data_IF_124686240191
#
_entry.id   IF_124686240191
#
_cell.length_a   1.000
_cell.length_b   1.000
_cell.length_c   1.000
_cell.angle_alpha   90.00
_cell.angle_beta   90.00
_cell.angle_gamma   90.00
#
_symmetry.space_group_name_H-M   'P 1'
#
loop_
_entity.id
_entity.type
_entity.pdbx_description
1 polymer ?
#
# COMPACT_ATOMS: atom_id res chain seq x y z
N UNK A 1 3.95 -1.08 -35.08
CA UNK A 1 4.53 -1.85 -34.20
C UNK A 1 3.95 -2.73 -34.14
N UNK A 2 4.40 -4.55 -34.02
CA UNK A 2 4.21 -5.46 -33.55
C UNK A 2 3.94 -5.22 -32.10
N UNK A 3 2.41 -5.18 -31.43
CA UNK A 3 2.56 -5.64 -29.95
C UNK A 3 3.37 -7.03 -29.56
N UNK A 4 4.23 -6.22 -28.81
CA UNK A 4 4.90 -8.31 -28.12
C UNK A 4 4.01 -8.30 -27.52
N UNK A 5 4.37 -10.12 -27.81
CA UNK A 5 3.66 -11.15 -27.02
C UNK A 5 3.43 -10.82 -25.96
N UNK A 6 2.75 -10.63 -24.85
CA UNK A 6 2.65 -10.83 -23.39
C UNK A 6 3.80 -11.22 -22.75
N UNK A 7 4.45 -10.71 -22.43
CA UNK A 7 5.33 -11.80 -21.55
C UNK A 7 4.51 -12.02 -19.99
N UNK A 8 5.26 -13.71 -19.86
CA UNK A 8 4.96 -13.53 -18.60
C UNK A 8 4.56 -13.26 -17.20
N UNK A 9 3.58 -13.04 -16.65
CA UNK A 9 3.38 -11.91 -15.48
C UNK A 9 4.11 -12.54 -14.28
N UNK A 10 4.51 -11.42 -13.62
CA UNK A 10 5.32 -11.91 -12.47
C UNK A 10 4.23 -12.31 -11.41
N UNK A 11 4.64 -13.44 -10.83
CA UNK A 11 3.78 -13.87 -9.79
C UNK A 11 3.88 -12.64 -8.26
N UNK A 12 2.48 -11.92 -7.96
CA UNK A 12 2.81 -11.39 -6.92
C UNK A 12 1.88 -12.36 -5.65
N UNK A 13 2.91 -12.00 -4.52
CA UNK A 13 2.72 -12.90 -3.33
C UNK A 13 2.18 -11.76 -2.60
N UNK A 14 1.87 -12.34 -1.56
CA UNK A 14 1.24 -11.29 0.08
C UNK A 14 2.08 -12.22 0.85
N UNK A 15 2.96 -11.75 1.67
CA UNK A 15 3.95 -12.52 2.94
C UNK A 15 2.88 -12.18 3.68
N UNK A 16 2.63 -12.77 4.60
CA UNK A 16 1.93 -11.73 6.05
C UNK A 16 2.44 -11.08 6.26
N UNK A 17 1.94 -10.00 6.29
CA UNK A 17 2.49 -8.40 6.70
C UNK A 17 1.81 -8.25 8.20
N UNK A 18 2.54 -6.80 8.44
CA UNK A 18 2.57 -6.39 10.12
C UNK A 18 1.01 -5.61 10.28
N UNK A 19 0.44 -5.80 11.25
CA UNK A 19 -0.70 -4.43 11.44
C UNK A 19 -0.33 -3.76 12.91
N UNK A 20 -1.03 -2.38 12.39
CA UNK A 20 -0.86 -1.09 12.80
C UNK A 20 -2.47 -0.93 13.64
N UNK A 21 -2.42 -0.60 14.66
CA UNK A 21 -3.35 0.53 15.25
C UNK A 21 -3.37 1.56 15.89
N UNK A 22 -3.69 2.80 14.72
CA UNK A 22 -3.11 3.92 14.57
C UNK A 22 -4.45 5.31 15.14
N UNK A 23 -4.16 6.24 15.32
CA UNK A 23 -5.35 7.34 15.19
C UNK A 23 -5.42 7.80 13.71
N UNK A 24 -7.10 7.84 13.40
CA UNK A 24 -7.31 7.85 12.05
C UNK A 24 -7.17 9.14 11.95
N UNK A 25 -7.40 10.62 12.39
CA UNK A 25 -7.25 11.59 12.74
C UNK A 25 -6.23 11.88 11.97
N UNK A 26 -5.00 10.94 12.08
CA UNK A 26 -3.63 11.52 11.78
C UNK A 26 -3.37 11.60 10.36
N UNK A 27 -4.26 10.55 9.64
CA UNK A 27 -3.64 10.26 7.91
C UNK A 27 -4.90 11.28 8.27
N UNK A 28 -6.43 10.87 7.61
CA UNK A 28 -7.52 11.61 7.22
C UNK A 28 -8.52 12.13 8.03
N UNK A 29 -9.50 12.62 7.31
CA UNK A 29 -10.77 13.13 7.59
C UNK A 29 -11.77 13.30 6.66
N UNK A 30 -12.66 13.79 7.37
CA UNK A 30 -13.10 13.85 8.99
C UNK A 30 -13.10 12.42 9.50
N UNK A 31 -13.55 11.99 10.66
CA UNK A 31 -13.54 11.18 11.91
C UNK A 31 -14.94 10.91 11.46
N UNK A 32 -15.46 9.42 11.26
CA UNK A 32 -16.63 8.72 11.43
C UNK A 32 -16.97 7.89 12.80
N UNK A 33 -18.09 8.40 13.43
CA UNK A 33 -18.41 7.72 14.79
C UNK A 33 -17.98 6.12 14.36
N UNK A 34 -17.10 5.73 15.26
CA UNK A 34 -16.65 4.13 15.41
C UNK A 34 -15.27 4.03 14.80
N UNK A 35 -15.17 5.27 13.44
CA UNK A 35 -13.76 5.08 12.90
C UNK A 35 -12.56 6.19 13.26
N UNK A 36 -12.61 6.00 15.04
CA UNK A 36 -11.38 6.93 15.51
C UNK A 36 -9.83 6.61 15.44
N UNK A 37 -10.35 5.03 15.91
CA UNK A 37 -8.96 4.24 15.54
C UNK A 37 -8.82 3.71 13.93
N UNK A 38 -7.62 3.32 13.55
CA UNK A 38 -7.35 3.26 11.98
C UNK A 38 -6.26 1.88 12.34
N UNK A 39 -6.80 0.72 11.79
CA UNK A 39 -6.30 -0.74 12.27
C UNK A 39 -6.48 -1.03 10.87
N UNK A 40 -4.65 -1.23 10.48
CA UNK A 40 -4.37 -1.68 9.19
C UNK A 40 -3.37 -2.49 8.89
N UNK A 41 -3.75 -3.31 8.00
CA UNK A 41 -2.30 -4.21 7.38
C UNK A 41 -1.37 -3.02 7.64
N UNK A 42 0.09 -3.68 7.27
CA UNK A 42 1.68 -3.02 6.48
C UNK A 42 1.48 -4.29 5.78
N UNK A 43 0.91 -4.55 3.96
CA UNK A 43 1.55 -5.08 3.03
C UNK A 43 2.93 -5.20 2.76
N UNK A 44 3.95 -6.09 2.48
CA UNK A 44 4.91 -6.47 1.57
C UNK A 44 4.34 -7.13 0.81
N UNK A 45 5.14 -6.96 -0.76
CA UNK A 45 4.83 -7.92 -2.13
C UNK A 45 6.11 -8.34 -2.55
N UNK A 46 5.83 -9.87 -2.32
CA UNK A 46 6.94 -10.37 -3.40
C UNK A 46 6.53 -10.61 -4.93
N UNK A 47 7.74 -10.39 -5.56
CA UNK A 47 7.66 -10.18 -6.64
C UNK A 47 8.62 -11.01 -7.73
N UNK A 48 8.00 -11.92 -8.62
CA UNK A 48 9.25 -13.12 -9.12
C UNK A 48 9.14 -12.87 -10.55
N UNK A 49 9.90 -12.28 -11.25
CA UNK A 49 10.20 -12.67 -12.75
C UNK A 49 10.70 -13.65 -13.67
N UNK A 50 10.04 -14.37 -13.99
CA UNK A 50 10.53 -15.61 -14.44
C UNK A 50 11.64 -15.70 -15.75
N UNK A 51 11.62 -14.63 -16.59
CA UNK A 51 12.18 -14.60 -17.36
C UNK A 51 13.96 -14.46 -17.08
N UNK A 52 14.07 -13.71 -16.09
CA UNK A 52 15.60 -13.19 -15.26
C UNK A 52 15.78 -14.15 -13.73
N UNK A 53 14.91 -14.81 -13.31
CA UNK A 53 14.31 -15.61 -12.30
C UNK A 53 14.99 -14.25 -10.72
N UNK A 54 14.48 -12.95 -10.88
CA UNK A 54 15.01 -12.04 -10.07
C UNK A 54 13.56 -12.22 -9.01
N UNK A 55 14.02 -11.75 -8.11
CA UNK A 55 13.05 -11.89 -6.98
C UNK A 55 13.08 -10.13 -6.44
N UNK A 56 11.72 -9.37 -6.23
CA UNK A 56 12.07 -8.03 -5.63
C UNK A 56 10.84 -8.02 -4.64
N UNK A 57 10.90 -7.41 -3.43
CA UNK A 57 10.16 -7.48 -2.50
C UNK A 57 9.53 -5.72 -3.03
N UNK A 58 8.47 -5.45 -2.71
CA UNK A 58 8.18 -4.08 -2.34
C UNK A 58 7.20 -4.23 -1.23
N UNK A 59 7.88 -3.23 -0.38
CA UNK A 59 8.30 -2.54 1.44
C UNK A 59 8.26 -4.01 1.59
N UNK A 60 8.43 -3.68 3.42
CA UNK A 60 9.01 -4.94 3.59
C UNK A 60 8.32 -4.67 5.32
N UNK A 61 7.61 -3.66 5.73
CA UNK A 61 6.41 -3.68 6.65
C UNK A 61 7.39 -3.29 7.87
N UNK A 62 7.16 -3.11 9.24
CA UNK A 62 7.70 -2.88 10.23
C UNK A 62 8.70 -3.87 10.61
N UNK A 63 9.92 -3.06 11.35
CA UNK A 63 11.14 -4.05 11.84
C UNK A 63 10.41 -4.70 13.43
N UNK A 64 10.68 -5.45 13.90
CA UNK A 64 9.82 -6.20 15.64
C UNK A 64 11.02 -5.36 16.26
N UNK A 65 11.82 -5.23 15.94
CA UNK A 65 12.66 -4.39 17.31
C UNK A 65 12.04 -2.77 16.89
N UNK A 66 11.74 -2.51 16.67
CA UNK A 66 11.32 -0.82 16.00
C UNK A 66 11.33 0.16 17.16
N UNK A 67 11.68 0.02 18.69
CA UNK A 67 12.79 0.54 19.83
C UNK A 67 14.08 0.30 18.63
N UNK A 68 14.41 0.15 18.29
CA UNK A 68 16.29 -0.04 17.31
C UNK A 68 15.81 0.64 16.47
N UNK A 69 14.87 1.83 15.87
CA UNK A 69 14.77 3.00 14.52
C UNK A 69 15.70 4.08 15.25
N UNK A 70 15.71 4.74 14.37
CA UNK A 70 16.54 5.90 14.86
C UNK A 70 16.05 7.21 15.80
N UNK A 71 16.26 7.53 16.50
CA UNK A 71 15.91 8.05 18.29
C UNK A 71 14.87 9.24 17.44
N UNK A 72 14.96 9.88 16.33
CA UNK A 72 13.81 10.76 15.75
C UNK A 72 12.57 10.26 15.63
N UNK A 73 12.63 8.87 15.06
CA UNK A 73 11.53 7.95 14.84
C UNK A 73 10.72 7.30 15.73
N UNK A 74 11.77 6.95 16.80
CA UNK A 74 11.46 6.37 17.60
C UNK A 74 10.72 7.71 18.98
N UNK A 75 10.99 8.65 19.25
CA UNK A 75 10.25 9.68 19.80
C UNK A 75 9.26 9.97 18.75
N UNK A 76 8.80 10.03 17.69
CA UNK A 76 7.86 10.47 17.14
C UNK A 76 6.56 9.41 17.64
N UNK A 77 6.95 8.14 17.25
CA UNK A 77 6.25 6.94 17.95
C UNK A 77 5.76 6.80 19.14
N UNK A 78 6.54 7.28 19.98
CA UNK A 78 6.61 7.21 21.94
C UNK A 78 5.36 8.53 21.78
N UNK A 79 5.57 9.55 21.37
CA UNK A 79 4.67 10.68 21.34
C UNK A 79 3.16 10.33 21.23
N UNK A 80 2.90 9.61 20.33
CA UNK A 80 1.53 8.92 20.01
C UNK A 80 1.36 7.81 21.02
N UNK A 81 1.43 7.98 22.34
CA UNK A 81 1.11 6.97 23.20
C UNK A 81 0.01 6.18 23.22
N UNK A 82 -0.95 6.88 21.98
CA UNK A 82 -2.13 5.38 21.49
C UNK A 82 -1.79 4.60 20.52
N UNK A 83 -0.61 4.77 19.65
CA UNK A 83 -0.30 3.87 18.72
C UNK A 83 0.23 2.64 19.08
N UNK A 84 -0.33 1.16 18.52
CA UNK A 84 0.19 -0.19 18.71
C UNK A 84 0.43 -0.84 17.32
N UNK A 85 1.21 -1.70 17.71
CA UNK A 85 1.98 -2.75 16.61
C UNK A 85 1.39 -4.09 17.37
N UNK A 86 0.06 -4.64 17.33
CA UNK A 86 -0.21 -5.95 17.70
C UNK A 86 0.60 -7.15 17.28
N UNK A 87 0.71 -6.69 16.17
CA UNK A 87 1.68 -8.05 15.47
C UNK A 87 3.08 -7.13 14.35
N UNK A 88 3.81 -7.54 14.33
CA UNK A 88 5.10 -7.24 13.74
C UNK A 88 5.52 -8.79 13.39
N UNK A 89 6.04 -8.39 11.97
CA UNK A 89 6.67 -9.51 11.22
C UNK A 89 7.99 -9.10 10.61
N UNK A 90 8.94 -9.94 10.84
CA UNK A 90 10.43 -10.06 10.13
C UNK A 90 9.95 -10.50 8.54
N UNK A 91 9.76 -9.52 6.96
CA UNK A 91 9.62 -10.22 6.05
C UNK A 91 10.50 -10.78 5.56
N UNK A 92 11.93 -11.12 6.06
CA UNK A 92 13.17 -12.20 5.52
C UNK A 92 12.86 -13.17 6.32
N UNK A 93 12.06 -13.57 7.63
CA UNK A 93 12.37 -14.50 8.42
C UNK A 93 10.94 -15.26 8.26
N UNK A 94 10.05 -14.47 7.75
CA UNK A 94 8.53 -14.81 7.31
C UNK A 94 8.85 -15.82 5.88
N UNK A 95 9.66 -15.05 4.64
CA UNK A 95 10.14 -15.41 3.71
C UNK A 95 10.92 -16.85 3.84
N UNK A 96 11.77 -16.77 4.74
CA UNK A 96 12.80 -18.02 4.97
C UNK A 96 11.75 -19.62 5.89
N UNK A 97 10.76 -18.91 6.53
CA UNK A 97 10.09 -20.17 7.26
C UNK A 97 9.48 -20.61 6.13
N UNK A 98 8.86 -20.41 4.99
CA UNK A 98 8.07 -20.89 3.84
C UNK A 98 9.29 -21.29 2.42
N UNK A 99 10.42 -21.55 3.28
CA UNK A 99 11.45 -22.04 2.63
C UNK A 99 12.14 -21.15 1.25
N UNK A 100 11.90 -19.38 1.45
CA UNK A 100 12.95 -18.49 0.44
C UNK A 100 14.21 -17.70 1.29
N UNK A 101 14.66 -18.20 1.32
CA UNK A 101 16.09 -18.55 2.44
C UNK A 101 16.61 -16.53 1.92
N UNK A 102 15.49 -15.84 2.03
CA UNK A 102 16.54 -14.09 2.07
C UNK A 102 17.49 -13.84 2.93
N UNK A 103 17.53 -14.30 3.99
CA UNK A 103 19.30 -13.74 4.71
C UNK A 103 20.25 -14.31 4.05
N UNK A 104 20.35 -15.36 3.20
CA UNK A 104 21.38 -15.64 2.25
C UNK A 104 21.71 -15.41 0.85
N UNK A 105 20.52 -14.63 0.36
CA UNK A 105 20.43 -13.83 -1.07
C UNK A 105 19.65 -14.17 -2.18
N UNK A 106 18.24 -14.66 -1.32
CA UNK A 106 17.41 -15.00 -1.96
C UNK A 106 16.47 -13.95 -2.55
N UNK A 107 16.41 -13.03 -1.95
CA UNK A 107 16.02 -11.80 -2.56
C UNK A 107 16.88 -10.64 -3.16
N UNK A 108 16.68 -10.31 -4.67
CA UNK A 108 17.69 -9.42 -5.16
C UNK A 108 17.63 -7.91 -5.15
N UNK A 109 16.20 -7.35 -5.04
CA UNK A 109 15.96 -6.22 -4.25
C UNK A 109 15.09 -6.30 -4.10
N UNK A 110 15.18 -4.87 -2.83
CA UNK A 110 13.58 -4.50 -1.95
C UNK A 110 13.67 -2.54 -2.50
N UNK A 111 12.28 -2.48 -2.90
CA UNK A 111 11.79 -1.38 -3.70
C UNK A 111 11.22 -0.61 -2.32
N UNK A 112 11.27 0.78 -1.77
CA UNK A 112 10.70 1.16 -1.11
C UNK A 112 10.06 1.89 -2.01
N UNK A 113 8.37 1.91 -1.63
CA UNK A 113 7.53 2.63 -1.65
C UNK A 113 7.53 4.40 -1.56
N UNK A 114 8.32 4.48 -0.06
CA UNK A 114 8.87 5.89 0.10
C UNK A 114 9.42 5.28 1.87
N UNK A 115 9.89 5.83 2.44
CA UNK A 115 10.80 5.68 3.18
C UNK A 115 10.77 5.77 4.90
N UNK A 116 8.93 5.53 5.79
CA UNK A 116 8.39 5.97 6.43
C UNK A 116 8.81 4.12 7.34
N UNK A 117 8.77 4.05 8.79
CA UNK A 117 9.05 3.47 9.17
C UNK A 117 8.40 1.42 9.38
N UNK A 118 6.76 1.47 8.67
CA UNK A 118 6.57 0.61 8.24
C UNK A 118 6.59 0.48 6.70
N UNK A 119 7.31 0.72 6.33
CA UNK A 119 7.61 0.25 4.94
C UNK A 119 8.94 -0.22 4.44
N UNK A 120 10.07 0.34 5.63
CA UNK A 120 11.27 -0.02 5.33
C UNK A 120 12.04 -1.31 5.82
N UNK A 121 11.18 -1.59 7.00
CA UNK A 121 12.04 -3.52 7.78
C UNK A 121 12.73 -3.17 8.28
N UNK A 122 13.06 -4.21 8.55
CA UNK A 122 14.68 -4.95 8.71
C UNK A 122 15.72 -4.72 7.99
N UNK A 123 16.30 -3.92 6.86
CA UNK A 123 17.10 -4.48 5.97
C UNK A 123 18.38 -5.42 6.59
N UNK A 124 19.17 -5.25 7.62
CA UNK A 124 20.19 -5.94 8.16
C UNK A 124 19.85 -7.61 8.12
N UNK A 125 18.33 -7.90 8.01
CA UNK A 125 18.31 -9.29 7.73
C UNK A 125 17.99 -10.14 6.11
N UNK A 126 19.00 -8.86 5.58
CA UNK A 126 19.24 -9.06 4.02
C UNK A 126 20.66 -9.15 3.61
N UNK A 127 21.15 -9.91 2.62
CA UNK A 127 22.59 -9.58 2.75
C UNK A 127 22.70 -8.34 2.06
N UNK A 128 24.62 -7.89 1.82
CA UNK A 128 24.42 -6.74 1.11
C UNK A 128 24.07 -6.84 -0.43
N UNK A 129 24.36 -7.98 -0.99
CA UNK A 129 23.66 -7.88 -2.37
C UNK A 129 22.76 -7.27 -2.81
N UNK A 130 21.20 -7.60 -1.82
CA UNK A 130 20.19 -7.42 -2.12
C UNK A 130 20.19 -5.71 -2.21
N UNK A 131 19.91 -5.21 -3.21
CA UNK A 131 19.67 -3.82 -3.84
C UNK A 131 18.59 -2.99 -2.99
N UNK A 132 19.00 -1.85 -3.18
CA UNK A 132 17.51 -1.16 -2.84
C UNK A 132 17.34 -0.33 -3.25
N UNK A 133 16.09 -0.12 -3.92
CA UNK A 133 15.39 0.42 -5.01
C UNK A 133 14.43 1.87 -4.23
N UNK A 134 14.80 3.07 -4.91
CA UNK A 134 14.31 4.27 -4.35
C UNK A 134 13.66 5.26 -5.48
N UNK A 135 12.17 6.19 -4.61
CA UNK A 135 11.92 6.80 -5.72
C UNK A 135 12.79 8.27 -6.09
N UNK A 136 12.58 9.67 -6.82
CA UNK A 136 13.65 10.29 -6.69
C UNK A 136 13.51 11.34 -5.67
N UNK A 137 15.34 11.76 -5.73
CA UNK A 137 15.60 12.90 -4.71
C UNK A 137 15.52 11.80 -3.18
N UNK A 138 15.51 10.60 -3.05
CA UNK A 138 15.84 9.82 -1.85
C UNK A 138 17.26 10.62 -1.44
N UNK A 139 18.44 9.96 -2.36
CA UNK A 139 19.96 10.39 -1.37
C UNK A 139 19.55 11.91 -1.03
N UNK A 140 19.02 12.67 -2.25
CA UNK A 140 19.28 14.21 -1.68
C UNK A 140 18.81 14.88 -0.26
N UNK A 141 17.70 14.11 -0.04
CA UNK A 141 16.63 14.68 1.17
C UNK A 141 16.92 13.38 2.30
N UNK A 142 16.85 12.49 2.05
CA UNK A 142 17.16 11.30 3.23
C UNK A 142 18.57 10.76 4.04
N UNK A 143 19.66 11.04 3.00
CA UNK A 143 20.83 11.30 3.80
C UNK A 143 21.86 12.33 3.78
N UNK A 144 23.03 11.71 4.71
CA UNK A 144 23.35 10.88 5.40
C UNK A 144 22.24 10.65 6.25
N UNK A 145 22.14 9.40 6.58
CA UNK A 145 20.84 8.39 7.98
C UNK A 145 21.71 8.97 9.38
N UNK A 146 21.09 8.35 10.56
CA UNK A 146 21.20 8.24 11.68
C UNK A 146 22.31 7.42 11.60
N UNK A 147 23.82 7.81 12.65
CA UNK A 147 24.12 8.69 13.46
C UNK A 147 24.58 10.57 12.93
N UNK A 148 25.10 9.93 11.64
CA UNK A 148 25.71 11.37 11.04
C UNK A 148 24.44 12.48 11.11
N UNK A 149 23.43 12.41 10.71
CA UNK A 149 22.05 13.51 10.83
C UNK A 149 21.21 12.71 11.89
N UNK A 150 21.57 13.24 13.13
CA UNK A 150 20.66 13.43 14.47
C UNK A 150 18.93 13.41 13.86
N UNK A 151 18.52 14.08 13.26
CA UNK A 151 17.21 14.29 12.76
C UNK A 151 16.37 13.30 11.63
N UNK A 152 17.62 12.32 11.33
CA UNK A 152 17.12 11.10 10.50
C UNK A 152 16.13 10.23 10.70
N UNK A 153 15.34 10.02 9.98
CA UNK A 153 14.09 8.78 9.99
C UNK A 153 15.28 7.60 10.11
N UNK A 154 16.18 7.29 9.20
CA UNK A 154 16.40 6.64 8.37
C UNK A 154 18.46 6.23 9.07
N UNK A 155 18.88 4.57 9.46
CA UNK A 155 19.95 4.00 9.69
C UNK A 155 21.04 4.42 8.66
N UNK A 156 22.03 5.08 8.78
CA UNK A 156 23.11 5.10 7.69
C UNK A 156 23.89 4.19 7.57
N UNK A 157 23.98 3.51 8.67
CA UNK A 157 24.61 1.82 8.84
C UNK A 157 24.04 0.96 6.91
N UNK A 158 22.16 1.37 6.73
CA UNK A 158 21.52 0.40 5.85
C UNK A 158 22.58 0.62 4.19
N UNK A 159 22.97 2.05 4.54
CA UNK A 159 23.54 2.93 2.70
C UNK A 159 25.18 2.54 2.85
N UNK A 160 25.76 2.83 3.70
CA UNK A 160 27.14 3.20 3.52
C UNK A 160 28.22 2.07 3.46
N UNK A 161 27.33 0.98 4.02
CA UNK A 161 27.85 -0.62 4.22
C UNK A 161 27.24 -1.84 4.09
N UNK A 162 25.72 -1.24 4.25
CA UNK A 162 24.56 -2.34 3.95
C UNK A 162 24.22 -2.66 2.33
N UNK A 163 23.26 -1.55 1.88
CA UNK A 163 23.09 -2.03 0.56
C UNK A 163 23.43 -0.89 -0.45
N UNK A 164 23.25 -1.33 -2.10
CA UNK A 164 23.90 -0.34 -3.07
C UNK A 164 22.20 -0.07 -3.15
N UNK A 165 22.27 1.42 -3.13
CA UNK A 165 20.81 1.95 -3.57
C UNK A 165 21.19 2.37 -4.74
N UNK A 166 19.89 2.43 -5.46
CA UNK A 166 19.48 2.74 -7.11
C UNK A 166 17.99 3.94 -6.83
N UNK A 167 18.63 5.02 -7.13
CA UNK A 167 17.32 6.24 -7.33
C UNK A 167 16.87 6.18 -8.53
N UNK A 168 15.88 5.77 -9.03
CA UNK A 168 14.66 5.57 -9.92
C UNK A 168 15.10 7.30 -10.89
N UNK A 169 15.92 7.18 -12.51
CA UNK A 169 15.77 8.52 -12.72
C UNK A 169 14.11 8.13 -13.80
N UNK A 170 13.30 8.75 -13.06
CA UNK A 170 12.24 9.22 -14.17
C UNK A 170 12.70 10.16 -15.58
N UNK A 171 12.00 9.64 -16.85
CA UNK A 171 11.84 11.00 -17.64
C UNK A 171 10.31 10.82 -18.02
N UNK A 172 10.36 11.81 -18.78
CA UNK A 172 8.92 12.16 -19.28
C UNK A 172 8.30 11.39 -20.52
N UNK A 173 9.09 10.18 -21.37
CA UNK A 173 9.14 9.04 -22.17
C UNK A 173 7.58 8.82 -21.94
N UNK A 174 7.67 8.09 -21.29
CA UNK A 174 6.70 7.15 -20.63
C UNK A 174 5.73 7.33 -19.37
N UNK A 175 4.84 7.62 -19.70
CA UNK A 175 3.65 7.94 -18.30
C UNK A 175 2.56 6.64 -18.37
N UNK A 176 2.04 7.13 -17.42
CA UNK A 176 1.22 5.86 -16.78
C UNK A 176 -0.16 6.26 -16.31
N UNK A 177 -1.57 6.97 -16.78
CA UNK A 177 -2.27 7.77 -16.48
C UNK A 177 -1.65 9.61 -16.66
N UNK A 178 -1.05 9.98 -15.34
CA UNK A 178 -0.57 11.44 -15.22
C UNK A 178 0.71 11.24 -14.38
N UNK A 179 1.18 9.61 -14.00
CA UNK A 179 2.44 9.45 -13.69
C UNK A 179 4.01 9.26 -14.46
N UNK A 180 4.28 9.76 -14.12
CA UNK A 180 6.06 9.29 -14.73
C UNK A 180 6.40 7.57 -14.63
N UNK A 181 6.37 6.91 -15.54
CA UNK A 181 6.56 5.73 -15.78
C UNK A 181 7.98 4.93 -15.44
N UNK A 182 8.71 4.06 -15.05
CA UNK A 182 9.74 3.59 -16.03
C UNK A 182 9.66 1.96 -15.15
N UNK A 183 10.00 1.15 -16.61
CA UNK A 183 10.06 -0.11 -16.88
C UNK A 183 10.97 -0.88 -16.16
N UNK A 184 10.52 -1.14 -15.06
CA UNK A 184 11.92 -1.90 -14.58
C UNK A 184 12.74 -2.93 -15.15
N UNK A 185 11.75 -4.03 -15.96
CA UNK A 185 12.33 -5.06 -16.24
C UNK A 185 12.79 -4.65 -18.13
N UNK A 186 12.39 -3.49 -18.68
CA UNK A 186 12.19 -3.43 -20.04
C UNK A 186 10.97 -4.53 -21.06
N UNK A 187 10.41 -4.74 -20.01
CA UNK A 187 9.28 -5.76 -20.57
C UNK A 187 8.06 -5.63 -20.31
N UNK A 188 7.70 -4.28 -20.59
CA UNK A 188 6.10 -4.20 -19.34
C UNK A 188 5.70 -5.33 -18.34
N UNK A 189 6.66 -5.66 -18.04
CA UNK A 189 5.82 -7.09 -17.08
C UNK A 189 5.43 -5.85 -15.28
N UNK A 190 6.56 -4.89 -15.17
CA UNK A 190 6.67 -3.93 -13.98
C UNK A 190 7.36 -2.86 -13.99
N UNK A 191 5.81 -1.96 -13.52
CA UNK A 191 6.25 -0.46 -14.02
C UNK A 191 6.75 0.42 -12.75
N UNK A 192 7.11 1.27 -12.21
CA UNK A 192 7.55 2.20 -11.17
C UNK A 192 7.14 3.86 -11.56
N UNK A 193 6.04 3.96 -10.90
CA UNK A 193 5.42 5.28 -10.83
C UNK A 193 5.85 6.36 -10.36
N UNK A 194 6.15 7.09 -10.59
CA UNK A 194 6.48 8.40 -9.59
C UNK A 194 5.47 9.39 -9.33
N UNK A 195 5.32 9.26 -8.08
CA UNK A 195 3.88 9.41 -7.13
C UNK A 195 3.94 9.96 -5.96
N UNK A 196 4.74 11.36 -6.04
CA UNK A 196 5.25 12.50 -5.18
C UNK A 196 3.96 12.60 -3.81
N UNK A 197 4.12 13.31 -3.05
CA UNK A 197 3.34 14.04 -2.21
C UNK A 197 3.42 13.72 -0.76
N UNK A 198 2.70 12.59 -0.42
CA UNK A 198 3.17 11.66 0.46
C UNK A 198 4.57 11.88 1.41
N UNK A 199 5.91 11.40 0.45
CA UNK A 199 7.29 11.63 0.85
C UNK A 199 7.15 12.27 -0.98
N UNK A 200 8.62 12.90 -0.48
CA UNK A 200 9.06 13.21 -1.70
C UNK A 200 9.65 12.45 -3.01
N UNK A 201 10.19 11.04 -2.48
CA UNK A 201 10.69 10.15 -2.80
C UNK A 201 9.61 8.84 -3.49
N UNK A 202 8.16 8.94 -2.98
CA UNK A 202 7.32 8.17 -3.12
C UNK A 202 6.93 7.67 -4.17
N UNK A 203 6.84 6.19 -4.66
CA UNK A 203 6.64 5.61 -5.82
C UNK A 203 5.61 4.62 -5.45
N UNK A 204 4.72 4.02 -6.95
CA UNK A 204 3.78 3.09 -6.61
C UNK A 204 4.67 1.84 -7.47
N UNK A 205 3.73 0.56 -7.57
CA UNK A 205 4.15 -0.59 -8.26
C UNK A 205 3.32 -0.60 -9.30
N UNK A 206 3.17 -0.58 -10.81
CA UNK A 206 2.43 -0.72 -11.71
C UNK A 206 2.36 -2.46 -12.27
N UNK A 207 2.35 -3.49 -11.52
CA UNK A 207 2.63 -5.08 -11.88
C UNK A 207 1.44 -5.53 -12.89
N UNK A 208 1.90 -6.56 -13.93
CA UNK A 208 1.08 -6.86 -15.01
C UNK A 208 0.44 -8.07 -14.31
N UNK A 209 -0.65 -8.35 -14.59
CA UNK A 209 -1.40 -9.83 -13.79
C UNK A 209 -1.72 -10.69 -15.14
N UNK A 210 -1.72 -10.43 -16.04
CA UNK A 210 -2.32 -11.03 -17.25
C UNK A 210 -2.17 -9.78 -18.41
N UNK A 211 -1.98 -10.30 -20.21
CA UNK A 211 -1.92 -9.53 -21.08
C UNK A 211 -2.54 -8.46 -21.10
N UNK A 212 -3.52 -8.00 -20.22
CA UNK A 212 -4.95 -7.05 -20.47
C UNK A 212 -4.88 -6.39 -18.88
N UNK A 213 -4.37 -7.33 -17.67
CA UNK A 213 -4.85 -6.29 -16.72
C UNK A 213 -3.85 -6.49 -15.64
N UNK A 214 -3.58 -5.73 -14.37
CA UNK A 214 -2.66 -5.08 -14.01
C UNK A 214 -3.23 -4.69 -12.03
N UNK A 215 -2.26 -5.37 -11.57
CA UNK A 215 -2.42 -4.32 -9.57
C UNK A 215 -0.95 -3.38 -9.43
N UNK A 216 -1.80 -2.22 -9.44
CA UNK A 216 -1.09 -0.97 -8.90
C UNK A 216 -1.51 -1.73 -7.48
N UNK A 217 -0.05 -1.57 -6.82
CA UNK A 217 0.78 -1.49 -5.69
C UNK A 217 0.85 0.19 -5.00
N UNK A 218 0.21 0.39 -4.08
CA UNK A 218 -0.10 1.42 -3.83
C UNK A 218 0.85 2.59 -3.09
N UNK A 219 1.64 2.04 -1.82
CA UNK A 219 2.48 2.37 -0.91
C UNK A 219 1.39 3.04 -0.11
N UNK A 220 1.44 4.19 0.20
CA UNK A 220 0.91 5.60 0.83
C UNK A 220 0.49 6.76 -0.03
N UNK A 221 0.53 6.32 -1.44
CA UNK A 221 0.37 7.41 -2.35
C UNK A 221 -1.35 7.38 -2.18
N UNK A 222 -2.38 6.74 -1.15
CA UNK A 222 -3.41 7.37 -0.19
C UNK A 222 -3.10 6.08 1.01
N UNK A 223 -3.68 6.34 2.31
CA UNK A 223 -3.42 5.69 3.71
C UNK A 223 -4.86 4.68 3.61
N UNK A 224 -6.02 4.90 2.64
CA UNK A 224 -7.24 4.52 3.61
C UNK A 224 -8.17 4.59 1.73
N UNK A 225 -9.13 3.38 1.67
CA UNK A 225 -9.47 3.37 -0.06
C UNK A 225 -10.49 5.03 0.29
N UNK A 226 -11.12 5.10 1.07
CA UNK A 226 -12.60 6.39 1.31
C UNK A 226 -11.34 7.45 0.78
N UNK A 227 -10.33 7.42 0.55
CA UNK A 227 -9.51 8.73 0.38
C UNK A 227 -9.86 8.87 -1.60
N UNK A 228 -9.87 7.91 -2.02
CA UNK A 228 -9.96 8.09 -3.36
C UNK A 228 -11.13 7.19 -3.74
N UNK A 229 -12.27 6.63 -2.99
CA UNK A 229 -13.70 6.11 -3.24
C UNK A 229 -14.78 6.99 -2.56
N UNK A 230 -15.64 6.92 -3.07
CA UNK A 230 -16.16 6.67 -4.36
C UNK A 230 -15.26 8.13 -5.16
N UNK A 231 -15.24 7.90 -6.60
CA UNK A 231 -14.91 9.11 -7.87
C UNK A 231 -15.62 8.95 -8.73
N UNK A 232 -15.86 10.26 -9.68
CA UNK A 232 -16.07 10.19 -11.40
C UNK A 232 -16.35 8.85 -12.11
N UNK A 233 -15.11 7.94 -11.85
CA UNK A 233 -14.58 7.09 -12.47
C UNK A 233 -15.60 5.67 -11.57
N UNK A 234 -15.21 5.81 -10.55
CA UNK A 234 -16.08 4.62 -9.94
C UNK A 234 -17.09 4.93 -8.81
N UNK A 235 -18.60 5.13 -9.00
CA UNK A 235 -19.44 5.66 -8.28
C UNK A 235 -20.22 4.53 -7.21
N UNK A 236 -19.96 4.98 -6.03
CA UNK A 236 -20.91 4.18 -5.10
C UNK A 236 -22.07 3.50 -5.75
N UNK A 237 -22.15 2.17 -5.57
CA UNK A 237 -23.45 1.34 -6.30
C UNK A 237 -24.47 1.81 -5.53
N UNK A 238 -25.84 1.78 -6.11
CA UNK A 238 -26.97 1.65 -5.08
C UNK A 238 -27.28 0.49 -4.27
N UNK A 239 -26.73 -0.59 -4.64
CA UNK A 239 -26.40 -2.27 -3.42
C UNK A 239 -24.98 -2.55 -3.85
N UNK A 240 -24.47 -3.21 -3.14
CA UNK A 240 -22.87 -3.47 -2.44
C UNK A 240 -23.46 -5.24 -2.47
N UNK A 241 -22.78 -6.18 -2.96
CA UNK A 241 -22.95 -7.35 -2.89
C UNK A 241 -21.27 -7.51 -2.36
N UNK A 242 -21.02 -8.86 -1.43
CA UNK A 242 -21.93 -8.78 -0.29
C UNK A 242 -21.93 -7.55 0.12
N UNK A 243 -23.15 -7.38 0.82
CA UNK A 243 -23.05 -5.81 1.79
C UNK A 243 -21.66 -5.98 2.97
N UNK A 244 -21.09 -4.72 3.07
CA UNK A 244 -20.58 -4.94 4.01
C UNK A 244 -20.93 -4.75 5.53
N UNK A 245 -21.92 -5.03 5.71
CA UNK A 245 -22.69 -4.54 6.89
C UNK A 245 -24.05 -5.46 7.29
N UNK A 246 -23.72 -7.26 6.80
CA UNK A 246 -24.67 -7.83 6.58
C UNK A 246 -25.69 -8.16 7.84
N UNK A 247 -25.14 -7.96 9.35
CA UNK A 247 -26.03 -8.25 10.24
C UNK A 247 -26.97 -6.71 10.61
N UNK A 248 -26.74 -5.77 9.59
CA UNK A 248 -27.59 -4.77 9.91
C UNK A 248 -28.86 -4.63 9.13
N UNK A 249 -29.73 -5.21 9.72
CA UNK A 249 -31.60 -6.05 8.97
C UNK A 249 -32.33 -4.39 9.12
N UNK A 250 -31.97 -3.85 8.01
CA UNK A 250 -32.67 -2.57 7.67
C UNK A 250 -33.48 -2.75 6.35
N UNK A 251 -34.09 -1.79 6.25
CA UNK A 251 -35.10 -1.94 4.42
C UNK A 251 -34.38 -0.78 4.34
N UNK A 252 -33.45 -1.19 2.88
CA UNK A 252 -33.06 -0.29 2.06
C UNK A 252 -31.92 -1.00 1.22
N UNK A 253 -31.23 -0.36 0.39
CA UNK A 253 -30.00 -0.87 -0.38
C UNK A 253 -29.12 -0.39 0.39
N UNK A 254 -28.18 -1.08 0.75
CA UNK A 254 -26.47 -0.70 1.56
C UNK A 254 -25.98 0.46 1.02
N UNK A 255 -26.16 0.84 -0.73
CA UNK A 255 -25.40 1.83 -1.50
C UNK A 255 -26.23 3.10 -0.57
N UNK A 256 -27.16 3.18 -0.45
CA UNK A 256 -28.26 4.31 -0.26
C UNK A 256 -27.86 4.87 1.63
N UNK A 257 -27.41 3.83 2.27
CA UNK A 257 -26.79 4.24 3.61
C UNK A 257 -25.39 5.09 3.90
N UNK A 258 -24.83 4.38 3.05
CA UNK A 258 -23.70 4.95 2.74
C UNK A 258 -23.74 6.20 2.48
N UNK A 259 -24.12 6.94 1.63
CA UNK A 259 -24.58 8.35 0.84
C UNK A 259 -24.79 9.05 1.63
N UNK A 260 -25.95 8.23 2.56
CA UNK A 260 -26.71 9.19 4.00
C UNK A 260 -25.34 9.27 4.62
N UNK A 261 -24.51 8.46 5.13
CA UNK A 261 -23.14 8.58 6.08
C UNK A 261 -22.39 10.06 5.16
N UNK A 262 -21.79 9.30 4.02
CA UNK A 262 -20.94 10.55 3.45
C UNK A 262 -21.33 11.80 3.69
N UNK A 263 -20.14 12.45 4.17
CA UNK A 263 -20.28 14.03 4.41
C UNK A 263 -20.10 14.90 3.60
N UNK A 264 -20.55 14.92 2.27
CA UNK A 264 -21.05 15.54 1.02
C UNK A 264 -22.11 15.21 0.93
N UNK A 265 -22.61 13.84 1.24
CA UNK A 265 -23.90 13.61 0.39
C UNK A 265 -23.96 12.89 -0.99
N UNK A 266 -22.72 12.66 -1.61
CA UNK A 266 -22.09 12.08 -2.91
C UNK A 266 -22.16 10.83 -2.95
N UNK A 267 -22.19 10.27 -4.22
CA UNK A 267 -21.87 9.17 -4.64
C UNK A 267 -20.48 9.06 -5.56
N UNK A 268 -19.82 10.34 -5.64
CA UNK A 268 -18.97 10.71 -6.97
C UNK A 268 -17.18 11.29 -6.26
N UNK A 269 -17.33 11.37 -5.15
CA UNK A 269 -16.54 11.78 -4.09
C UNK A 269 -16.35 11.27 -3.11
N UNK A 270 -14.75 10.84 -2.72
CA UNK A 270 -13.76 10.31 -2.01
C UNK A 270 -14.98 10.58 0.02
N UNK A 271 -14.94 9.69 0.69
CA UNK A 271 -15.45 9.65 2.19
C UNK A 271 -14.07 10.43 3.03
N UNK A 272 -13.05 10.09 2.48
CA UNK A 272 -11.86 11.11 3.10
C UNK A 272 -11.04 12.35 2.59
N UNK A 273 -10.47 12.97 3.20
CA UNK A 273 -9.61 14.02 2.97
C UNK A 273 -8.24 13.30 3.23
N UNK A 274 -7.29 13.69 2.98
CA UNK A 274 -5.83 13.47 3.64
C UNK A 274 -5.67 14.79 5.12
N UNK A 275 -5.08 14.39 6.02
CA UNK A 275 -4.68 15.08 6.72
C UNK A 275 -3.67 15.89 6.20
N UNK A 276 -3.68 16.81 6.78
CA UNK A 276 -2.15 17.80 6.60
C UNK A 276 -0.93 17.98 7.36
N UNK A 277 -1.00 16.49 8.43
CA UNK A 277 -0.12 16.57 9.08
C UNK A 277 1.69 15.65 8.96
N UNK A 278 1.08 14.54 8.15
CA UNK A 278 1.83 13.57 7.66
C UNK A 278 2.23 13.29 5.97
N UNK A 279 1.90 15.07 5.37
CA UNK A 279 1.94 14.41 4.11
C UNK A 279 3.34 15.94 3.90
N UNK A 280 4.53 15.65 2.85
CA UNK A 280 5.48 16.19 2.82
C UNK A 280 4.95 17.65 1.89
N UNK A 281 4.17 17.17 0.89
CA UNK A 281 3.66 18.25 0.40
C UNK A 281 2.24 17.85 -0.01
N UNK A 282 1.32 18.44 0.76
CA UNK A 282 0.12 18.19 0.63
C UNK A 282 -1.10 18.28 -0.54
N UNK A 283 -0.30 19.52 -1.30
CA UNK A 283 -0.99 19.73 -2.45
C UNK A 283 -0.60 18.44 -3.76
N UNK A 284 0.80 18.59 -3.53
CA UNK A 284 1.14 17.42 -4.42
C UNK A 284 0.44 15.53 -4.09
N UNK A 285 0.30 15.63 -2.64
CA UNK A 285 -0.38 14.74 -2.52
C UNK A 285 -1.92 13.78 -2.79
N UNK A 286 -2.45 15.16 -2.77
CA UNK A 286 -4.03 15.41 -3.28
C UNK A 286 -3.63 15.03 -4.96
N UNK A 287 -2.54 15.40 -5.41
CA UNK A 287 -2.53 15.37 -7.11
C UNK A 287 -2.46 14.08 -7.37
N UNK A 288 -1.72 13.25 -6.52
CA UNK A 288 -1.43 12.10 -6.33
C UNK A 288 -2.60 10.98 -6.41
N UNK A 289 -3.45 11.33 -5.28
CA UNK A 289 -4.48 10.80 -5.17
C UNK A 289 -5.74 11.03 -6.24
N UNK A 290 -5.53 12.13 -6.69
CA UNK A 290 -6.41 12.11 -8.16
C UNK A 290 -6.17 11.56 -9.42
N UNK A 291 -4.79 11.14 -9.23
CA UNK A 291 -3.96 10.34 -10.33
C UNK A 291 -4.58 8.51 -10.17
N UNK A 292 -5.00 8.33 -9.02
CA UNK A 292 -5.54 6.66 -8.45
C UNK A 292 -6.73 7.02 -9.31
N UNK A 293 -7.42 7.98 -10.61
CA UNK A 293 -8.32 7.60 -11.39
C UNK A 293 -8.23 6.03 -12.02
N UNK A 294 -7.24 5.48 -11.92
CA UNK A 294 -6.61 4.26 -12.57
C UNK A 294 -7.45 3.24 -12.00
N UNK A 295 -8.14 3.52 -10.68
CA UNK A 295 -9.15 2.62 -9.84
C UNK A 295 -10.49 2.40 -11.19
N UNK A 296 -10.61 3.30 -11.60
CA UNK A 296 -11.69 3.27 -12.44
C UNK A 296 -11.38 2.49 -13.73
N UNK A 297 -10.15 1.81 -14.05
CA UNK A 297 -10.08 0.81 -15.32
C UNK A 297 -10.42 -1.06 -15.23
N UNK A 298 -11.10 -1.06 -15.52
CA UNK A 298 -11.88 -2.96 -15.21
C UNK A 298 -10.12 -3.47 -15.00
N UNK A 299 -9.55 -3.75 -16.02
CA UNK A 299 -8.06 -4.00 -16.38
C UNK A 299 -7.51 -3.46 -14.90
N UNK A 300 -7.42 -2.70 -13.98
CA UNK A 300 -6.56 -2.78 -12.86
C UNK A 300 -6.99 -2.76 -11.55
N UNK A 301 -6.44 -3.29 -10.59
CA UNK A 301 -6.83 -3.52 -9.32
C UNK A 301 -6.01 -2.95 -8.10
N UNK A 302 -6.17 -1.52 -7.87
CA UNK A 302 -5.28 -1.00 -7.12
C UNK A 302 -5.65 -1.46 -5.75
N UNK A 303 -4.40 -1.63 -4.84
CA UNK A 303 -4.01 -2.35 -3.80
C UNK A 303 -3.02 -1.36 -2.78
N UNK A 304 -3.79 -0.61 -1.48
CA UNK A 304 -2.63 0.71 -0.85
C UNK A 304 -2.15 -0.27 0.09
N UNK A 305 -0.66 -0.17 0.65
CA UNK A 305 -0.36 -0.51 2.28
C UNK A 305 -1.26 -0.96 3.12
N UNK A 306 -2.26 -0.31 3.49
CA UNK A 306 -3.27 -0.28 4.48
C UNK A 306 -4.43 -0.57 4.12
N UNK A 307 -4.71 -1.17 3.14
CA UNK A 307 -6.50 -1.56 2.79
C UNK A 307 -6.80 -2.93 3.50
N UNK A 308 -7.72 -2.30 4.64
CA UNK A 308 -8.54 -3.41 5.25
C UNK A 308 -9.17 -4.03 4.70
N UNK A 309 -9.67 -4.38 3.81
CA UNK A 309 -10.36 -4.73 3.00
C UNK A 309 -10.11 -6.33 2.37
N UNK A 310 -9.05 -6.22 2.82
CA UNK A 310 -8.06 -7.37 1.74
C UNK A 310 -7.71 -8.77 3.43
N UNK A 311 -8.01 -7.86 4.76
CA UNK A 311 -7.76 -8.77 5.28
C UNK A 311 -8.68 -8.73 6.53
N UNK A 312 -8.96 -10.26 7.55
CA UNK A 312 -10.03 -10.03 8.14
C UNK A 312 -9.95 -9.08 9.77
N UNK A 313 -10.57 -8.94 10.51
CA UNK A 313 -10.37 -8.31 12.00
C UNK A 313 -9.58 -9.49 12.59
N UNK A 314 -9.62 -10.92 12.66
CA UNK A 314 -8.55 -11.80 13.62
C UNK A 314 -7.37 -12.19 12.72
N UNK A 315 -6.80 -11.24 11.87
CA UNK A 315 -6.02 -11.38 11.61
C UNK A 315 -5.36 -12.56 10.32
N UNK A 316 -6.36 -13.28 10.44
CA UNK A 316 -6.62 -14.35 9.06
C UNK A 316 -7.55 -13.56 7.66
N UNK A 317 -6.83 -14.54 6.76
CA UNK A 317 -7.30 -14.33 5.12
C UNK A 317 -8.86 -14.09 4.94
N UNK A 318 -9.22 -12.86 4.57
CA UNK A 318 -10.53 -12.66 3.52
C UNK A 318 -10.44 -13.42 3.14
N UNK A 319 -12.04 -14.22 2.52
CA UNK A 319 -12.34 -15.64 1.52
C UNK A 319 -12.08 -14.81 0.24
N UNK A 320 -10.97 -15.48 -0.18
CA UNK A 320 -10.36 -15.68 -1.71
C UNK A 320 -8.73 -15.32 -1.91
N UNK A 321 -8.75 -13.79 -0.93
CA UNK A 321 -7.57 -13.55 -1.40
C UNK A 321 -6.12 -14.04 -1.45
N UNK A 322 -5.74 -15.04 -0.83
CA UNK A 322 -4.77 -16.15 -0.07
C UNK A 322 -4.03 -15.48 0.01
N UNK A 323 -2.73 -15.71 1.10
CA UNK A 323 -1.63 -15.15 1.25
C UNK A 323 -0.39 -15.76 0.87
N UNK A 324 1.14 -15.84 0.99
CA UNK A 324 2.19 -16.28 0.72
C UNK A 324 2.20 -17.57 1.68
N UNK A 325 2.83 -18.57 1.30
CA UNK A 325 3.15 -19.16 0.24
C UNK A 325 1.93 -19.68 -0.87
N UNK A 326 0.62 -19.77 -0.16
CA UNK A 326 -0.46 -20.85 -1.03
C UNK A 326 -0.83 -20.56 -1.85
N UNK A 327 -0.80 -18.68 -2.21
CA UNK A 327 -1.86 -18.08 -3.18
C UNK A 327 -0.94 -16.89 -4.13
N UNK A 328 -0.91 -16.48 -4.74
CA UNK A 328 -0.38 -15.32 -5.65
C UNK A 328 -2.03 -14.42 -5.69
N UNK A 329 -1.98 -13.45 -5.92
CA UNK A 329 -3.24 -12.58 -6.12
C UNK A 329 -3.15 -12.40 -8.31
N UNK A 330 -2.95 -12.83 -9.05
CA UNK A 330 -2.52 -12.72 -10.47
C UNK A 330 -3.56 -13.09 -11.07
N UNK A 331 -4.40 -13.97 -10.49
CA UNK A 331 -5.95 -14.20 -10.91
C UNK A 331 -6.95 -13.36 -9.99
N UNK A 332 -6.87 -12.40 -9.57
CA UNK A 332 -7.58 -11.09 -9.67
C UNK A 332 -9.20 -11.08 -10.19
N UNK A 333 -9.02 -10.93 -11.65
CA UNK A 333 -9.88 -10.48 -12.27
C UNK A 333 -10.71 -11.53 -12.80
N UNK A 334 -10.31 -13.05 -12.95
CA UNK A 334 -10.84 -13.92 -12.69
C UNK A 334 -11.88 -14.64 -11.85
N UNK A 335 -11.19 -14.02 -11.03
CA UNK A 335 -12.14 -14.53 -9.34
C UNK A 335 -12.68 -13.02 -8.78
N UNK A 336 -12.82 -12.07 -9.43
CA UNK A 336 -13.91 -11.12 -8.86
C UNK A 336 -13.02 -10.29 -7.73
N UNK A 337 -12.47 -10.53 -7.71
CA UNK A 337 -11.33 -10.00 -6.06
C UNK A 337 -11.90 -8.14 -6.27
N UNK A 338 -11.15 -7.80 -6.93
CA UNK A 338 -11.42 -6.29 -7.17
C UNK A 338 -12.77 -5.57 -6.90
N UNK A 339 -13.42 -6.08 -7.15
CA UNK A 339 -15.45 -6.05 -7.19
C UNK A 339 -15.78 -6.25 -5.68
N UNK A 340 -15.00 -7.82 -5.27
CA UNK A 340 -15.57 -8.10 -4.27
C UNK A 340 -15.27 -7.23 -2.54
N UNK A 341 -13.33 -6.36 -2.78
CA UNK A 341 -13.15 -5.83 -2.28
C UNK A 341 -13.51 -4.12 -2.43
N UNK A 342 -13.38 -3.99 -3.42
CA UNK A 342 -13.77 -2.68 -3.31
C UNK A 342 -14.34 -1.45 -2.38
N UNK A 343 -15.61 -2.29 -1.82
CA UNK A 343 -16.63 -1.60 -1.11
C UNK A 343 -16.52 -1.82 0.47
N UNK A 344 -15.58 -3.26 0.46
CA UNK A 344 -15.42 -3.55 2.10
C UNK A 344 -15.26 -2.67 3.07
N UNK A 345 -14.13 -1.43 2.87
CA UNK A 345 -14.20 -0.31 3.96
C UNK A 345 -15.59 -0.21 4.37
N UNK A 346 -16.27 -0.17 3.79
CA UNK A 346 -17.29 0.70 4.19
C UNK A 346 -18.38 -0.32 5.71
N UNK A 347 -17.82 -1.59 5.94
CA UNK A 347 -17.96 -2.20 7.48
C UNK A 347 -17.84 -1.36 8.10
N UNK A 348 -16.62 -0.43 8.19
CA UNK A 348 -16.06 0.11 9.07
C UNK A 348 -16.97 1.55 9.66
N UNK A 349 -18.38 1.88 8.73
CA UNK A 349 -19.31 3.11 9.27
C UNK A 349 -20.26 2.38 9.59
N UNK A 350 -20.19 1.08 10.35
CA UNK A 350 -21.32 -0.12 11.37
C UNK A 350 -21.84 1.23 11.80
N UNK A 351 -20.93 1.85 12.89
CA UNK A 351 -21.43 2.70 14.30
C UNK A 351 -22.28 3.75 13.86
N UNK A 352 -21.60 4.52 12.73
CA UNK A 352 -22.24 6.11 11.99
C UNK A 352 -24.09 5.17 11.94
N UNK A 353 -23.38 4.75 10.54
CA UNK A 353 -25.20 3.86 10.09
C UNK A 353 -25.98 3.55 11.60
N UNK A 354 -25.38 2.68 12.72
CA UNK A 354 -26.29 2.39 13.43
C UNK A 354 -26.71 3.81 14.36
N UNK A 355 -26.57 5.01 14.08
CA UNK A 355 -26.60 6.34 14.90
C UNK A 355 -27.83 6.93 14.22
N UNK A 356 -27.24 6.80 12.53
CA UNK A 356 -28.20 7.59 11.44
C UNK A 356 -29.45 6.93 11.30
N UNK A 357 -29.84 5.23 11.23
CA UNK A 357 -30.76 4.58 10.92
C UNK A 357 -32.02 4.22 11.97
N UNK A 358 -31.64 4.80 13.28
CA UNK A 358 -32.52 4.96 14.72
C UNK A 358 -32.67 6.62 14.83
N UNK A 359 -32.83 7.21 13.88
CA UNK A 359 -33.67 8.94 13.71
C UNK A 359 -33.98 9.13 12.54
#
# INVERSE_FOLDING_TARGET
MANPTPRQPPPINIPPGSRLDLTSSTFFQPTYKGCHRYRVPSFCFLLEHAPTNQKLLFDLGIRPDWSNLPPATVQLLESHADWRFPTVHNTAIVLQTHGLDAPNGAIDAAIWSHPHFDHIGDLTTFPPTTALIVGPSFQQTFLPGYPLNESSSLHHHDFENGHTIYEINFDDTLKIGRFQAHDYFGDGSLYLLNTPGHTVAHICALVRTTPSTFVLLGGDASHHPGEFRPSEYVVLPEEIEPSPVPDLASPGCPGHWFEAVHCGKTRTSPFYRLAPELNHDLAVANWTIDGLELDGLEGVWIVIAHDTSMVGDDEGEVDGVGFFPEKTINSWQEEGLKERYRWRFHGEFREELTVRAFR
#
